data_IF_896976567577
#
_entry.id   IF_896976567577
#
_cell.length_a   1.000
_cell.length_b   1.000
_cell.length_c   1.000
_cell.angle_alpha   90.00
_cell.angle_beta   90.00
_cell.angle_gamma   90.00
#
_symmetry.space_group_name_H-M   'P 1'
#
loop_
_entity.id
_entity.type
_entity.pdbx_description
1 polymer ?
#
# COMPACT_ATOMS: atom_id res chain seq x y z
N UNK A 1 -0.28 24.22 -36.43
CA UNK A 1 -1.47 24.01 -35.39
C UNK A 1 -1.18 23.89 -34.16
N UNK A 2 -1.18 25.58 -33.33
CA UNK A 2 -0.67 25.93 -32.09
C UNK A 2 -0.98 24.84 -30.99
N UNK A 3 0.48 24.16 -30.86
CA UNK A 3 0.17 22.94 -29.52
C UNK A 3 0.66 23.54 -28.29
N UNK A 4 -0.75 24.83 -28.15
CA UNK A 4 -0.86 25.66 -27.03
C UNK A 4 -2.49 25.05 -25.64
N UNK A 5 -1.60 25.54 -24.42
CA UNK A 5 -3.33 25.60 -23.58
C UNK A 5 -4.15 26.50 -24.42
N UNK A 6 -5.56 25.61 -24.44
CA UNK A 6 -6.85 26.26 -24.81
C UNK A 6 -7.84 27.04 -23.05
N UNK A 7 -8.09 27.47 -22.89
CA UNK A 7 -7.95 28.23 -21.56
C UNK A 7 -9.41 29.27 -21.66
N UNK A 8 -10.44 28.81 -21.48
CA UNK A 8 -12.04 29.42 -21.36
C UNK A 8 -13.01 29.29 -20.14
N UNK A 9 -12.89 30.86 -19.67
CA UNK A 9 -13.88 30.97 -18.87
C UNK A 9 -15.74 31.20 -19.21
N UNK A 10 -16.56 30.74 -17.98
CA UNK A 10 -17.91 30.87 -18.68
C UNK A 10 -18.65 30.70 -17.03
N UNK A 11 -19.72 31.24 -17.25
CA UNK A 11 -20.48 31.73 -15.97
C UNK A 11 -21.21 30.47 -15.91
N UNK A 12 -21.38 29.78 -14.71
CA UNK A 12 -22.13 28.25 -14.48
C UNK A 12 -23.55 28.76 -13.85
N UNK A 13 -24.22 28.73 -14.90
CA UNK A 13 -25.86 29.22 -14.46
C UNK A 13 -26.39 28.55 -15.85
N UNK A 14 -28.09 28.20 -15.35
CA UNK A 14 -28.46 27.39 -16.17
C UNK A 14 -28.85 28.30 -17.44
N UNK A 15 -28.64 28.00 -18.49
CA UNK A 15 -29.35 28.13 -19.67
C UNK A 15 -28.31 29.01 -20.29
N UNK A 16 -26.89 29.28 -19.62
CA UNK A 16 -25.79 29.86 -20.45
C UNK A 16 -24.70 28.75 -21.03
N UNK A 17 -25.08 27.47 -20.64
CA UNK A 17 -23.93 26.40 -20.89
C UNK A 17 -24.62 26.00 -22.54
N UNK A 18 -25.93 26.06 -22.93
CA UNK A 18 -26.27 25.42 -24.25
C UNK A 18 -25.33 25.88 -25.40
N UNK A 19 -24.84 26.59 -25.30
CA UNK A 19 -24.08 27.27 -26.49
C UNK A 19 -22.38 27.48 -26.24
N UNK A 20 -22.14 26.29 -25.27
CA UNK A 20 -20.21 26.00 -25.42
C UNK A 20 -20.04 25.28 -26.38
N UNK A 21 -19.50 25.80 -27.44
CA UNK A 21 -19.10 25.26 -28.72
C UNK A 21 -17.45 25.80 -29.31
N UNK A 22 -16.84 25.12 -28.69
CA UNK A 22 -15.45 24.89 -29.68
C UNK A 22 -14.80 23.99 -29.65
N UNK A 23 -14.12 24.11 -31.19
CA UNK A 23 -13.79 23.25 -32.16
C UNK A 23 -12.80 22.00 -31.12
N UNK A 24 -11.89 22.63 -30.23
CA UNK A 24 -11.17 21.50 -29.59
C UNK A 24 -11.98 20.35 -28.57
N UNK A 25 -12.85 21.45 -27.57
CA UNK A 25 -13.87 20.83 -26.46
C UNK A 25 -14.62 19.74 -26.72
N UNK A 26 -15.13 20.08 -28.60
CA UNK A 26 -16.36 18.42 -29.23
C UNK A 26 -14.98 17.22 -29.52
N UNK A 27 -13.62 17.75 -29.83
CA UNK A 27 -12.37 16.61 -30.10
C UNK A 27 -12.11 15.52 -29.42
N UNK A 28 -11.66 16.62 -28.23
CA UNK A 28 -10.79 15.87 -27.64
C UNK A 28 -11.36 16.26 -25.59
N UNK A 29 -10.88 15.24 -24.93
CA UNK A 29 -10.92 15.10 -23.50
C UNK A 29 -10.08 16.39 -23.40
N UNK A 30 -11.31 17.34 -21.78
CA UNK A 30 -10.94 18.80 -21.24
C UNK A 30 -10.84 18.12 -19.83
N UNK A 31 -9.83 19.32 -19.23
CA UNK A 31 -10.19 19.17 -17.73
C UNK A 31 -11.04 20.27 -17.59
N UNK A 32 -11.94 20.68 -16.50
CA UNK A 32 -12.34 21.95 -15.77
C UNK A 32 -12.19 22.16 -14.71
N UNK A 33 -12.45 23.20 -14.03
CA UNK A 33 -12.14 23.88 -12.60
C UNK A 33 -13.77 24.51 -12.38
N UNK A 34 -14.23 23.81 -11.38
CA UNK A 34 -15.78 24.88 -10.91
C UNK A 34 -15.09 25.67 -9.53
N UNK A 35 -15.74 26.97 -10.04
CA UNK A 35 -15.26 27.47 -8.39
C UNK A 35 -16.46 28.72 -8.28
N UNK A 36 -15.77 29.68 -6.77
CA UNK A 36 -15.98 30.88 -6.84
C UNK A 36 -15.08 31.78 -6.48
N UNK A 37 -15.68 32.92 -6.84
CA UNK A 37 -14.74 34.15 -5.64
C UNK A 37 -15.51 34.82 -4.54
N UNK A 38 -16.21 34.60 -4.29
CA UNK A 38 -16.30 34.68 -3.26
C UNK A 38 -15.97 35.21 -1.95
N UNK A 39 -15.02 36.96 -1.71
CA UNK A 39 -14.87 37.31 -0.78
C UNK A 39 -15.15 36.88 0.74
N UNK A 40 -16.78 37.00 0.82
CA UNK A 40 -17.56 37.11 1.89
C UNK A 40 -17.18 35.22 2.81
N UNK A 41 -16.97 34.82 2.10
CA UNK A 41 -16.83 32.85 2.21
C UNK A 41 -15.34 32.07 2.08
N UNK A 42 -15.02 31.19 2.69
CA UNK A 42 -14.14 30.86 1.91
C UNK A 42 -14.35 29.97 0.79
N UNK A 43 -13.51 30.40 -0.57
CA UNK A 43 -13.94 30.04 -1.80
C UNK A 43 -13.57 28.73 -1.90
N UNK A 44 -14.70 27.89 -2.84
CA UNK A 44 -14.93 26.42 -3.13
C UNK A 44 -14.37 26.31 -3.96
N UNK A 45 -13.91 25.07 -4.71
CA UNK A 45 -13.78 24.59 -6.23
C UNK A 45 -13.37 23.36 -6.35
N UNK A 46 -14.07 23.01 -7.12
CA UNK A 46 -14.05 21.16 -8.14
C UNK A 46 -13.70 20.96 -9.34
N UNK A 47 -12.46 20.17 -9.03
CA UNK A 47 -11.50 19.88 -10.49
C UNK A 47 -12.30 18.89 -10.87
N UNK A 48 -12.35 18.59 -12.39
CA UNK A 48 -12.75 17.10 -13.08
C UNK A 48 -12.25 17.20 -14.81
N UNK A 49 -12.34 16.20 -14.76
CA UNK A 49 -12.29 15.42 -16.54
C UNK A 49 -13.34 15.19 -17.09
N UNK A 50 -13.59 15.40 -18.33
CA UNK A 50 -14.72 15.05 -19.15
C UNK A 50 -14.38 15.10 -20.31
N UNK A 51 -15.45 14.22 -21.13
CA UNK A 51 -15.21 13.77 -22.59
C UNK A 51 -16.64 14.38 -23.78
N UNK A 52 -17.44 14.59 -21.99
CA UNK A 52 -19.14 15.30 -22.74
C UNK A 52 -18.93 16.59 -21.87
N UNK A 53 -18.48 17.78 -22.42
CA UNK A 53 -18.95 18.91 -21.00
C UNK A 53 -20.30 19.41 -20.87
N UNK A 54 -21.04 19.20 -22.27
CA UNK A 54 -22.55 19.59 -21.52
C UNK A 54 -23.28 18.60 -20.73
N UNK A 55 -22.97 17.78 -21.06
CA UNK A 55 -23.51 16.70 -19.83
C UNK A 55 -22.90 16.85 -18.40
N UNK A 56 -21.64 16.82 -18.52
CA UNK A 56 -21.06 16.70 -17.19
C UNK A 56 -21.29 18.28 -16.31
N UNK A 57 -21.44 19.13 -16.69
CA UNK A 57 -21.69 20.58 -16.51
C UNK A 57 -23.18 20.93 -16.14
N UNK A 58 -23.94 20.12 -16.81
CA UNK A 58 -25.54 20.04 -16.32
C UNK A 58 -25.65 18.94 -15.63
N UNK A 59 -24.83 17.71 -15.12
CA UNK A 59 -25.31 17.06 -13.79
C UNK A 59 -24.16 17.80 -12.72
N UNK A 60 -23.68 18.91 -12.81
CA UNK A 60 -23.26 19.32 -11.79
C UNK A 60 -23.98 21.07 -11.29
N UNK A 61 -24.68 21.13 -12.33
CA UNK A 61 -26.03 22.38 -11.94
C UNK A 61 -27.15 21.50 -10.78
N UNK A 62 -26.82 20.43 -11.13
CA UNK A 62 -28.49 19.43 -10.57
C UNK A 62 -27.48 19.41 -9.43
N UNK A 63 -26.27 19.50 -8.71
CA UNK A 63 -26.47 19.16 -7.49
C UNK A 63 -25.76 20.10 -6.26
N UNK A 64 -26.80 19.75 -5.08
CA UNK A 64 -26.70 20.18 -4.33
C UNK A 64 -25.78 20.81 -3.46
N UNK A 65 -24.58 20.43 -3.78
CA UNK A 65 -23.39 20.40 -2.90
C UNK A 65 -22.62 21.91 -3.92
N UNK A 66 -22.91 21.64 -4.90
CA UNK A 66 -22.59 22.80 -6.13
C UNK A 66 -23.28 24.39 -6.41
N UNK A 67 -23.93 24.40 -5.31
CA UNK A 67 -24.92 25.83 -5.14
C UNK A 67 -23.56 26.89 -5.18
N UNK A 68 -22.86 27.32 -4.60
CA UNK A 68 -22.45 28.32 -4.10
C UNK A 68 -20.78 28.30 -5.31
N UNK A 69 -21.13 27.36 -6.17
CA UNK A 69 -19.88 27.70 -7.76
C UNK A 69 -20.72 28.75 -8.86
N UNK A 70 -20.47 29.62 -8.97
CA UNK A 70 -20.57 30.40 -10.45
C UNK A 70 -20.04 30.63 -11.49
N UNK A 71 -18.99 29.98 -11.60
CA UNK A 71 -17.20 29.55 -12.71
C UNK A 71 -17.05 28.32 -12.97
N UNK A 72 -17.15 28.13 -14.32
CA UNK A 72 -16.22 27.08 -14.78
C UNK A 72 -15.03 27.79 -15.70
N UNK A 73 -13.36 27.29 -15.65
CA UNK A 73 -12.51 27.18 -16.45
C UNK A 73 -12.68 25.89 -16.93
N UNK A 74 -12.89 25.78 -18.29
CA UNK A 74 -12.53 24.64 -19.60
C UNK A 74 -11.33 24.84 -19.41
N UNK A 75 -10.50 23.68 -19.91
CA UNK A 75 -8.88 23.48 -20.33
C UNK A 75 -9.14 22.70 -21.11
N UNK A 76 -8.33 23.01 -22.44
CA UNK A 76 -7.73 21.92 -23.54
C UNK A 76 -6.68 22.78 -23.95
N UNK A 77 -6.27 21.02 -24.75
CA UNK A 77 -5.19 20.80 -25.69
C UNK A 77 -5.55 19.97 -26.15
N UNK A 78 -4.87 20.03 -27.71
CA UNK A 78 -4.82 19.29 -28.78
C UNK A 78 -4.30 17.77 -28.49
N UNK A 79 -2.96 17.49 -27.49
CA UNK A 79 -2.79 16.26 -27.24
C UNK A 79 -3.34 15.56 -26.32
N UNK A 80 -4.63 16.34 -26.02
CA UNK A 80 -4.88 15.82 -24.74
C UNK A 80 -5.53 14.21 -24.50
N UNK A 81 -5.37 13.22 -24.32
CA UNK A 81 -6.15 12.01 -24.37
C UNK A 81 -6.33 12.00 -22.90
N UNK A 82 -7.56 10.34 -22.10
CA UNK A 82 -7.99 10.67 -21.33
C UNK A 82 -6.56 10.28 -19.62
N UNK A 83 -5.78 9.48 -20.24
CA UNK A 83 -4.35 9.33 -19.44
C UNK A 83 -3.79 10.74 -19.13
N UNK A 84 -3.79 11.41 -20.36
CA UNK A 84 -3.33 12.89 -20.10
C UNK A 84 -4.32 13.77 -18.86
N UNK A 85 -5.44 13.70 -19.55
CA UNK A 85 -6.29 14.32 -18.66
C UNK A 85 -6.54 14.19 -17.17
N UNK A 86 -6.61 12.76 -17.02
CA UNK A 86 -6.48 12.60 -15.54
C UNK A 86 -5.31 12.49 -14.70
N UNK A 87 -3.94 12.68 -15.41
CA UNK A 87 -3.18 13.37 -14.94
C UNK A 87 -3.23 14.44 -14.96
N UNK A 88 -3.61 15.05 -15.25
CA UNK A 88 -3.79 17.22 -14.92
C UNK A 88 -4.57 16.76 -13.86
N UNK A 89 -5.76 16.38 -14.21
CA UNK A 89 -6.74 16.39 -12.93
C UNK A 89 -6.11 16.06 -11.66
N UNK A 90 -5.53 15.01 -11.69
CA UNK A 90 -4.53 14.69 -10.37
C UNK A 90 -3.66 15.50 -10.04
N UNK A 91 -2.66 15.93 -11.00
CA UNK A 91 -1.97 17.10 -10.03
C UNK A 91 -2.82 18.52 -9.88
N UNK A 92 -3.34 18.86 -10.81
CA UNK A 92 -4.22 19.92 -10.06
C UNK A 92 -4.91 19.71 -8.49
N UNK A 93 -5.88 18.82 -8.38
CA UNK A 93 -6.17 18.46 -7.09
C UNK A 93 -4.93 18.37 -6.02
N UNK A 94 -4.05 17.90 -6.52
CA UNK A 94 -2.72 17.93 -5.52
C UNK A 94 -2.33 19.51 -4.84
N UNK A 95 -2.03 20.24 -6.05
CA UNK A 95 -1.10 21.72 -5.88
C UNK A 95 -2.66 22.64 -5.41
N UNK A 96 -3.85 22.21 -5.84
CA UNK A 96 -4.42 23.37 -5.04
C UNK A 96 -4.99 22.94 -3.70
N UNK A 97 -5.00 21.66 -2.93
CA UNK A 97 -4.52 21.24 -1.73
C UNK A 97 -3.58 21.79 -1.08
N UNK A 98 -2.41 21.64 -1.56
CA UNK A 98 -1.00 22.36 -0.97
C UNK A 98 -0.88 24.09 -0.99
N UNK A 99 -1.79 25.03 -1.93
CA UNK A 99 -1.56 25.69 -2.12
C UNK A 99 -3.09 26.70 -1.30
N UNK A 100 -3.70 25.88 -0.82
CA UNK A 100 -5.06 26.22 0.49
C UNK A 100 -5.72 27.70 -0.26
N UNK A 101 -5.69 28.16 -1.41
CA UNK A 101 -6.59 29.08 -1.74
C UNK A 101 -8.01 28.76 -1.72
N UNK A 102 -8.39 27.29 -2.35
CA UNK A 102 -9.70 27.08 -2.14
C UNK A 102 -10.01 25.53 -1.68
N UNK A 103 -11.21 25.57 -0.98
CA UNK A 103 -11.43 24.36 0.15
C UNK A 103 -12.29 23.52 -1.58
N UNK A 104 -11.16 22.48 -1.92
CA UNK A 104 -11.73 21.64 -2.89
C UNK A 104 -13.09 20.31 -2.26
N UNK A 105 -13.88 20.13 -3.23
CA UNK A 105 -14.75 19.22 -3.11
C UNK A 105 -15.06 17.98 -3.07
N UNK A 106 -13.65 17.81 -4.25
CA UNK A 106 -13.28 16.17 -4.44
C UNK A 106 -11.90 15.66 -4.00
N UNK A 107 -11.31 16.17 -2.65
CA UNK A 107 -10.53 15.45 -1.85
C UNK A 107 -9.83 14.03 -1.95
N UNK A 108 -11.35 13.37 -1.82
CA UNK A 108 -11.36 11.92 -1.79
C UNK A 108 -11.03 10.91 -3.01
N UNK A 109 -10.97 11.91 -4.01
CA UNK A 109 -10.39 10.79 -5.19
C UNK A 109 -8.65 10.96 -5.16
N UNK A 110 -8.27 11.69 -4.49
CA UNK A 110 -6.65 11.25 -4.18
C UNK A 110 -6.19 10.33 -3.25
N UNK A 111 -7.24 9.60 -2.81
CA UNK A 111 -6.49 8.99 -1.25
C UNK A 111 -5.47 8.11 -1.41
N UNK A 112 -5.81 7.38 -2.94
CA UNK A 112 -5.40 5.74 -3.47
C UNK A 112 -4.80 6.06 -4.82
N UNK A 113 -4.47 7.37 -5.33
CA UNK A 113 -4.01 7.37 -6.40
C UNK A 113 -2.23 7.53 -7.09
N UNK A 114 -1.67 6.56 -7.12
CA UNK A 114 -0.12 6.42 -7.53
C UNK A 114 -0.74 6.68 -9.54
N UNK A 115 -0.22 7.64 -9.78
CA UNK A 115 -0.58 7.67 -11.54
C UNK A 115 0.89 6.39 -11.85
N UNK A 116 0.13 5.72 -12.49
CA UNK A 116 1.07 4.78 -13.70
C UNK A 116 1.63 5.77 -14.69
N UNK A 117 2.61 5.08 -15.06
CA UNK A 117 3.75 5.39 -16.58
C UNK A 117 2.89 5.31 -17.46
N UNK A 118 2.55 6.43 -18.69
CA UNK A 118 1.93 6.77 -19.69
C UNK A 118 2.91 7.33 -20.85
N UNK A 119 2.64 7.23 -22.17
CA UNK A 119 3.39 7.92 -22.93
C UNK A 119 3.01 9.51 -22.87
N UNK A 120 4.16 10.01 -22.63
CA UNK A 120 4.56 11.19 -23.12
C UNK A 120 4.23 11.81 -21.72
N UNK A 121 3.73 11.31 -20.49
CA UNK A 121 3.69 11.67 -18.63
C UNK A 121 4.73 12.82 -18.83
N UNK A 122 5.88 12.96 -18.61
CA UNK A 122 6.67 13.90 -18.53
C UNK A 122 6.41 15.12 -19.48
N UNK A 123 6.20 15.03 -20.91
CA UNK A 123 5.95 16.47 -21.40
C UNK A 123 4.71 16.93 -20.52
N UNK A 124 3.82 16.27 -20.06
CA UNK A 124 2.30 16.85 -19.53
C UNK A 124 2.90 17.27 -18.47
N UNK A 125 3.69 16.45 -17.40
CA UNK A 125 3.86 17.20 -15.96
C UNK A 125 4.85 18.12 -15.92
N UNK A 126 5.62 18.56 -16.75
CA UNK A 126 6.83 19.47 -16.77
C UNK A 126 6.36 20.14 -18.26
N UNK A 127 5.98 20.40 -18.77
CA UNK A 127 5.75 21.25 -19.73
C UNK A 127 4.05 21.92 -19.68
N UNK A 128 2.98 20.80 -20.18
CA UNK A 128 1.64 21.60 -19.67
C UNK A 128 1.35 21.99 -18.29
N UNK A 129 1.68 20.95 -17.52
CA UNK A 129 1.17 21.30 -16.64
C UNK A 129 1.79 22.98 -15.97
N UNK A 130 2.92 23.36 -16.08
CA UNK A 130 3.71 24.03 -15.74
C UNK A 130 3.00 25.33 -15.98
N UNK A 131 2.75 25.21 -17.35
CA UNK A 131 2.17 26.45 -18.72
C UNK A 131 0.97 26.80 -17.76
N UNK A 132 -0.04 25.63 -17.33
CA UNK A 132 -1.21 26.03 -16.59
C UNK A 132 -1.00 26.00 -15.82
N UNK A 133 -0.22 25.99 -14.55
CA UNK A 133 -0.22 26.63 -13.29
C UNK A 133 -0.04 28.11 -13.30
N UNK A 134 1.02 28.50 -14.50
CA UNK A 134 1.46 29.77 -14.42
C UNK A 134 0.10 30.70 -14.45
N UNK A 135 -0.72 30.64 -15.42
CA UNK A 135 -1.58 30.87 -15.77
C UNK A 135 -2.88 30.69 -15.25
N UNK A 136 -3.11 29.86 -14.38
CA UNK A 136 -4.01 29.88 -12.64
C UNK A 136 -3.52 30.85 -11.53
N UNK A 137 -1.93 31.21 -11.84
CA UNK A 137 -1.54 31.97 -11.10
C UNK A 137 -1.82 33.74 -11.08
N UNK A 138 -1.58 34.27 -13.03
CA UNK A 138 -2.26 34.87 -13.63
C UNK A 138 -3.53 35.40 -13.48
N UNK A 139 -4.40 34.54 -13.10
CA UNK A 139 -5.79 34.28 -13.28
C UNK A 139 -6.35 34.48 -11.51
N UNK A 140 -5.15 34.37 -10.83
CA UNK A 140 -5.23 34.08 -9.58
C UNK A 140 -6.31 33.39 -8.91
N UNK A 141 -6.19 32.28 -9.68
CA UNK A 141 -6.98 30.77 -8.97
C UNK A 141 -5.83 30.40 -8.44
N UNK A 142 -4.79 30.57 -8.26
CA UNK A 142 -3.68 29.86 -7.72
C UNK A 142 -2.81 31.06 -6.73
N UNK A 143 -2.12 30.77 -5.60
CA UNK A 143 -1.37 31.79 -5.13
C UNK A 143 0.15 31.58 -4.90
N UNK A 144 0.50 29.93 -4.59
CA UNK A 144 1.88 29.59 -4.58
C UNK A 144 2.31 29.33 -5.66
N UNK A 145 4.05 29.26 -6.39
CA UNK A 145 4.41 28.49 -7.06
C UNK A 145 4.17 26.58 -6.95
N UNK A 146 4.28 26.27 -7.81
CA UNK A 146 4.65 24.59 -7.66
C UNK A 146 5.90 24.54 -6.60
N UNK A 147 7.11 25.21 -7.13
CA UNK A 147 8.14 24.46 -5.58
C UNK A 147 7.53 24.77 -4.69
N UNK A 148 7.11 26.13 -4.52
CA UNK A 148 6.70 26.37 -3.08
C UNK A 148 5.26 25.92 -2.10
N UNK A 149 4.62 24.89 -3.37
CA UNK A 149 3.55 23.87 -2.71
C UNK A 149 4.44 22.37 -2.15
N UNK A 150 5.33 22.19 -3.06
CA UNK A 150 6.30 20.76 -3.33
C UNK A 150 7.35 20.92 -2.20
N UNK A 151 8.05 22.01 -1.74
CA UNK A 151 8.83 22.49 -0.36
C UNK A 151 7.92 22.84 0.73
N UNK A 152 6.57 23.20 0.88
CA UNK A 152 5.73 23.10 2.09
C UNK A 152 5.27 21.88 2.07
N UNK A 153 5.24 20.93 1.33
CA UNK A 153 4.54 19.78 1.71
C UNK A 153 5.56 18.69 2.84
N UNK A 154 5.64 18.70 4.29
CA UNK A 154 6.02 18.12 4.69
C UNK A 154 6.14 16.87 5.23
N UNK A 155 6.54 15.49 4.57
CA UNK A 155 6.62 14.45 4.36
C UNK A 155 6.95 13.86 5.85
N UNK A 156 5.58 13.86 6.24
CA UNK A 156 5.88 12.66 7.55
C UNK A 156 5.89 11.03 7.21
N UNK A 157 7.28 10.78 7.87
CA UNK A 157 7.15 8.73 7.87
C UNK A 157 6.59 8.66 8.91
N UNK A 158 5.50 7.87 9.05
CA UNK A 158 5.08 7.11 10.35
C UNK A 158 6.19 6.17 10.80
N UNK A 159 6.86 6.91 11.99
CA UNK A 159 7.82 5.38 11.98
C UNK A 159 7.67 4.88 13.15
N UNK A 160 6.76 4.92 13.89
CA UNK A 160 5.76 4.09 15.07
C UNK A 160 5.26 3.05 14.67
N UNK A 161 5.63 1.98 15.08
CA UNK A 161 4.78 0.31 15.01
C UNK A 161 3.92 0.81 16.33
N UNK A 162 2.69 0.93 16.06
CA UNK A 162 1.70 1.21 17.16
C UNK A 162 0.84 -0.03 17.62
N UNK A 163 1.00 -1.17 16.70
CA UNK A 163 0.21 -2.55 16.50
C UNK A 163 0.80 -3.51 17.28
N UNK A 164 1.98 -4.13 17.31
CA UNK A 164 2.92 -5.15 17.78
C UNK A 164 3.19 -4.44 19.39
N UNK A 165 2.65 -5.69 20.25
CA UNK A 165 3.24 -4.71 21.83
C UNK A 165 4.74 -5.30 22.07
N UNK A 166 5.51 -5.21 21.09
CA UNK A 166 6.79 -5.99 20.93
C UNK A 166 8.05 -5.22 21.58
N UNK A 167 9.16 -5.17 21.48
CA UNK A 167 10.40 -4.45 21.79
C UNK A 167 10.68 -3.69 20.35
N UNK A 168 11.42 -2.53 20.48
CA UNK A 168 11.45 -2.06 19.05
C UNK A 168 12.56 -3.17 18.32
N UNK A 169 13.55 -3.58 19.79
CA UNK A 169 14.35 -4.45 18.42
C UNK A 169 13.61 -5.80 18.30
N UNK A 170 12.44 -6.40 18.27
CA UNK A 170 11.78 -7.10 17.54
C UNK A 170 11.41 -6.87 15.98
N UNK A 171 11.03 -5.34 16.30
CA UNK A 171 11.13 -4.66 14.76
C UNK A 171 11.85 -4.82 14.02
N UNK A 172 13.40 -4.27 14.40
CA UNK A 172 14.38 -3.81 14.11
C UNK A 172 15.01 -5.73 13.37
N UNK A 173 14.55 -6.55 14.09
CA UNK A 173 15.07 -7.85 13.46
C UNK A 173 13.87 -8.25 12.39
N UNK A 174 13.12 -7.54 12.48
CA UNK A 174 12.55 -7.93 11.46
C UNK A 174 12.21 -7.23 10.11
N UNK A 175 13.22 -6.19 10.15
CA UNK A 175 13.45 -5.27 8.79
C UNK A 175 14.78 -5.89 8.68
N UNK A 176 15.90 -6.38 9.38
CA UNK A 176 16.82 -6.82 8.95
C UNK A 176 16.98 -8.04 8.27
N UNK A 177 16.14 -9.03 8.87
CA UNK A 177 15.44 -10.15 7.74
C UNK A 177 14.64 -9.49 6.47
N UNK A 178 13.90 -8.47 6.44
CA UNK A 178 13.91 -7.57 4.70
C UNK A 178 14.25 -7.54 4.58
N UNK A 179 15.93 -6.67 4.81
CA UNK A 179 16.65 -6.30 4.37
C UNK A 179 18.10 -7.67 4.27
N UNK A 180 17.51 -8.43 4.00
CA UNK A 180 18.56 -10.16 4.17
C UNK A 180 19.80 -10.44 4.96
N UNK A 181 19.54 -9.81 6.15
CA UNK A 181 20.55 -10.19 7.06
C UNK A 181 19.78 -10.96 8.10
N UNK A 182 20.24 -11.98 8.46
CA UNK A 182 19.62 -12.80 9.16
C UNK A 182 20.41 -12.43 11.00
N UNK A 183 20.18 -11.49 11.58
CA UNK A 183 20.88 -11.14 12.77
C UNK A 183 20.47 -12.33 14.37
N UNK A 184 20.91 -11.68 15.42
CA UNK A 184 20.62 -12.23 16.14
C UNK A 184 19.47 -12.38 17.01
N UNK A 185 18.33 -13.68 17.01
CA UNK A 185 17.26 -13.17 17.39
C UNK A 185 17.28 -11.93 18.77
N UNK A 186 16.25 -11.33 18.74
CA UNK A 186 15.40 -10.76 20.22
C UNK A 186 15.01 -11.22 21.27
N UNK A 187 15.06 -10.70 22.52
CA UNK A 187 14.38 -11.35 23.76
C UNK A 187 13.04 -11.42 23.51
N UNK A 188 11.91 -11.93 23.41
CA UNK A 188 10.27 -11.82 23.80
C UNK A 188 10.09 -11.36 25.31
N UNK A 189 9.17 -10.29 25.26
CA UNK A 189 8.89 -9.06 26.22
C UNK A 189 7.61 -9.71 26.69
N UNK A 190 7.48 -9.32 27.99
CA UNK A 190 6.15 -9.17 28.93
C UNK A 190 4.99 -9.29 28.49
N UNK A 191 4.77 -8.99 27.48
CA UNK A 191 3.80 -8.46 26.15
C UNK A 191 3.87 -8.98 24.26
N UNK A 192 4.90 -9.58 24.52
CA UNK A 192 4.90 -10.73 23.15
C UNK A 192 6.02 -11.68 22.85
N UNK A 193 5.84 -12.69 22.64
CA UNK A 193 6.26 -13.75 22.68
C UNK A 193 6.88 -13.76 21.04
N UNK A 194 8.34 -14.27 21.08
CA UNK A 194 8.99 -13.95 19.86
C UNK A 194 9.93 -16.04 19.79
N UNK A 195 9.61 -17.09 18.76
CA UNK A 195 9.77 -17.96 19.12
C UNK A 195 9.83 -18.94 17.40
N UNK A 196 10.75 -19.42 17.41
CA UNK A 196 11.40 -20.32 16.02
C UNK A 196 10.80 -21.79 16.35
N UNK A 197 10.05 -21.92 15.64
CA UNK A 197 9.29 -23.69 15.70
C UNK A 197 10.18 -24.54 14.71
N UNK A 198 10.69 -25.81 15.59
CA UNK A 198 11.36 -26.70 14.95
C UNK A 198 10.59 -27.21 13.83
N UNK A 199 9.63 -27.92 14.09
CA UNK A 199 8.40 -28.36 13.11
C UNK A 199 7.11 -27.70 13.39
N UNK A 200 6.78 -28.11 11.78
CA UNK A 200 5.40 -27.75 11.70
C UNK A 200 4.64 -28.05 12.50
N UNK A 201 4.30 -29.60 13.32
CA UNK A 201 3.30 -29.88 14.19
C UNK A 201 3.51 -28.82 15.44
N UNK A 202 4.90 -28.31 15.82
CA UNK A 202 4.94 -27.76 16.94
C UNK A 202 4.43 -26.05 17.04
N UNK A 203 4.13 -25.58 15.44
CA UNK A 203 3.17 -24.26 15.02
C UNK A 203 2.14 -24.91 15.09
N UNK A 204 1.76 -25.69 14.32
CA UNK A 204 -0.21 -25.73 14.09
C UNK A 204 -0.32 -25.88 15.71
N UNK A 205 0.17 -26.84 16.91
CA UNK A 205 -0.27 -27.19 18.12
C UNK A 205 -0.41 -25.93 19.45
N UNK A 206 0.70 -24.91 18.80
CA UNK A 206 0.93 -23.38 19.39
C UNK A 206 -0.19 -22.38 18.81
N UNK A 207 -0.73 -22.38 18.01
CA UNK A 207 -1.20 -21.58 17.28
C UNK A 207 -2.46 -21.77 17.63
N UNK A 208 -2.85 -23.49 17.76
CA UNK A 208 -4.88 -23.83 17.93
C UNK A 208 -4.65 -23.95 19.54
N UNK A 209 -3.77 -23.93 20.09
CA UNK A 209 -3.84 -24.00 21.95
C UNK A 209 -3.79 -22.19 21.85
N UNK A 210 -3.51 -21.70 21.64
CA UNK A 210 -3.37 -20.01 21.99
C UNK A 210 -5.14 -19.24 21.12
N UNK A 211 -5.30 -19.81 19.80
CA UNK A 211 -6.70 -19.49 19.38
C UNK A 211 -7.87 -20.03 20.55
N UNK A 212 -7.51 -21.11 21.25
CA UNK A 212 -8.46 -21.54 22.28
C UNK A 212 -8.63 -20.68 23.70
N UNK A 213 -7.03 -19.95 23.66
CA UNK A 213 -7.16 -19.27 25.22
C UNK A 213 -7.30 -18.09 24.65
N UNK A 214 -7.04 -17.09 23.52
CA UNK A 214 -6.82 -15.84 23.40
C UNK A 214 -7.90 -15.37 22.47
N UNK A 215 -8.34 -16.39 21.53
CA UNK A 215 -8.81 -15.86 19.99
C UNK A 215 -7.87 -15.46 18.77
N UNK A 216 -8.40 -15.19 17.82
CA UNK A 216 -7.79 -14.71 16.91
C UNK A 216 -6.49 -14.66 16.40
N UNK A 217 -6.14 -15.98 16.89
CA UNK A 217 -4.97 -16.86 16.17
C UNK A 217 -4.62 -17.39 15.11
N UNK A 218 -3.86 -16.96 14.34
CA UNK A 218 -3.85 -18.08 12.83
C UNK A 218 -2.89 -18.26 12.20
N UNK A 219 -2.45 -19.19 11.53
CA UNK A 219 -1.68 -19.78 10.40
C UNK A 219 -1.37 -18.91 9.24
N UNK A 220 -0.21 -17.97 8.53
CA UNK A 220 -0.29 -17.27 7.57
C UNK A 220 1.22 -17.69 6.74
N UNK A 221 0.87 -17.85 5.74
CA UNK A 221 2.47 -18.07 4.83
C UNK A 221 2.58 -17.11 3.85
N UNK A 222 3.49 -17.12 3.17
CA UNK A 222 4.32 -15.92 2.06
C UNK A 222 3.53 -17.43 0.93
N UNK A 223 3.58 -16.88 -0.18
CA UNK A 223 2.55 -17.40 -1.54
C UNK A 223 3.15 -18.34 -2.12
N UNK A 224 3.74 -19.34 -1.54
CA UNK A 224 4.75 -20.33 -2.29
C UNK A 224 4.35 -21.37 -2.99
N UNK A 225 3.07 -21.51 -2.91
CA UNK A 225 2.00 -22.96 -2.91
C UNK A 225 0.91 -22.79 -4.33
N UNK A 226 0.92 -23.18 -5.33
CA UNK A 226 -0.57 -23.18 -6.16
C UNK A 226 -1.98 -22.78 -5.45
N UNK A 227 -2.43 -21.52 -5.63
CA UNK A 227 -4.07 -21.29 -5.84
C UNK A 227 -4.66 -20.09 -6.81
N UNK A 228 -5.51 -21.23 -6.83
CA UNK A 228 -6.67 -21.10 -8.29
C UNK A 228 -7.55 -20.62 -8.25
N UNK A 229 -8.38 -19.42 -8.47
CA UNK A 229 -9.77 -19.12 -8.40
C UNK A 229 -10.59 -20.22 -8.88
N UNK A 230 -10.52 -21.31 -9.04
CA UNK A 230 -11.40 -22.34 -9.71
C UNK A 230 -12.17 -23.13 -8.70
N UNK A 231 -12.30 -22.92 -7.54
CA UNK A 231 -13.38 -23.17 -6.63
C UNK A 231 -12.37 -24.37 -5.84
N UNK A 232 -10.92 -25.33 -6.38
CA UNK A 232 -10.39 -26.58 -5.92
C UNK A 232 -9.68 -25.53 -4.31
N UNK A 233 -9.52 -26.74 -4.16
CA UNK A 233 -8.91 -27.02 -2.36
C UNK A 233 -7.47 -26.85 -2.57
N UNK A 234 -6.72 -26.20 -2.24
CA UNK A 234 -5.05 -26.16 -2.47
C UNK A 234 -4.70 -26.03 -1.06
N UNK A 235 -3.48 -27.01 -1.14
CA UNK A 235 -2.60 -27.07 0.18
C UNK A 235 -1.33 -26.16 0.44
N UNK A 236 -1.45 -25.65 1.32
CA UNK A 236 0.08 -24.96 1.74
C UNK A 236 0.88 -26.30 2.59
N UNK A 237 2.17 -26.79 2.13
CA UNK A 237 3.23 -27.89 2.40
C UNK A 237 2.50 -28.92 2.47
N UNK A 238 1.88 -29.42 1.73
CA UNK A 238 1.07 -30.83 1.44
C UNK A 238 2.07 -31.88 2.91
N UNK A 239 3.53 -31.67 2.77
CA UNK A 239 4.42 -32.64 3.22
C UNK A 239 4.71 -32.21 4.55
N UNK A 240 3.68 -31.07 5.02
CA UNK A 240 4.05 -30.56 6.52
C UNK A 240 3.24 -29.40 6.91
N UNK A 241 3.19 -28.72 6.70
CA UNK A 241 2.12 -27.56 7.52
C UNK A 241 0.20 -28.71 7.37
N UNK A 242 0.02 -28.90 6.00
CA UNK A 242 -0.76 -29.50 5.55
C UNK A 242 -2.43 -28.92 6.06
N UNK A 243 -2.33 -27.74 5.61
CA UNK A 243 -3.59 -26.62 5.14
C UNK A 243 -3.98 -26.23 4.65
N UNK A 244 -5.47 -26.42 3.94
CA UNK A 244 -5.84 -25.57 2.77
C UNK A 244 -5.25 -23.94 3.39
N UNK A 245 -5.23 -23.49 1.97
CA UNK A 245 -5.20 -22.18 1.94
C UNK A 245 -6.68 -21.55 2.25
N UNK A 246 -6.50 -20.02 2.81
CA UNK A 246 -7.77 -19.32 2.65
C UNK A 246 -9.25 -19.29 2.06
N UNK A 247 -10.34 -19.52 2.60
CA UNK A 247 -11.48 -19.31 2.00
C UNK A 247 -12.07 -18.28 2.01
N UNK A 248 -12.63 -17.36 0.97
CA UNK A 248 -13.38 -16.20 1.14
C UNK A 248 -14.64 -16.37 1.50
N UNK A 249 -15.27 -15.18 2.05
CA UNK A 249 -16.41 -15.24 2.71
C UNK A 249 -17.06 -13.57 2.47
N UNK A 250 -17.90 -13.02 2.41
CA UNK A 250 -18.44 -11.86 1.89
C UNK A 250 -19.06 -10.96 3.48
N UNK A 251 -19.22 -11.76 4.33
CA UNK A 251 -20.24 -11.43 5.37
C UNK A 251 -19.40 -10.79 7.06
N UNK A 252 -18.05 -11.76 6.93
CA UNK A 252 -17.38 -12.07 7.61
C UNK A 252 -15.84 -12.16 7.54
N UNK A 253 -14.89 -11.18 8.69
CA UNK A 253 -13.27 -11.20 8.23
C UNK A 253 -13.09 -12.65 8.23
N UNK A 254 -11.94 -12.84 7.43
CA UNK A 254 -11.09 -14.81 7.70
C UNK A 254 -11.23 -15.23 9.24
N UNK A 255 -10.04 -14.32 9.38
CA UNK A 255 -9.54 -14.38 10.97
C UNK A 255 -10.64 -13.90 12.12
N UNK A 256 -11.91 -13.76 12.00
CA UNK A 256 -13.01 -14.11 13.16
C UNK A 256 -14.02 -15.28 12.76
N UNK A 257 -13.65 -15.89 11.77
CA UNK A 257 -14.44 -16.73 11.72
C UNK A 257 -13.97 -18.17 12.25
N UNK A 258 -14.40 -19.12 13.46
CA UNK A 258 -13.61 -20.08 14.01
C UNK A 258 -13.00 -20.91 13.02
N UNK A 259 -13.90 -21.86 12.20
CA UNK A 259 -13.04 -22.67 11.22
C UNK A 259 -12.00 -22.38 10.52
N UNK A 260 -11.32 -20.80 10.02
CA UNK A 260 -10.51 -20.74 9.80
C UNK A 260 -9.23 -21.15 9.96
N UNK A 261 -9.32 -21.47 11.96
CA UNK A 261 -7.96 -22.00 12.31
C UNK A 261 -6.98 -22.96 11.76
N UNK A 262 -7.86 -23.92 10.93
CA UNK A 262 -7.48 -25.31 10.14
C UNK A 262 -7.63 -24.64 8.72
N UNK A 263 -7.29 -23.44 8.44
CA UNK A 263 -6.77 -22.61 7.44
C UNK A 263 -5.11 -21.78 7.21
N UNK A 264 -4.57 -21.81 6.26
CA UNK A 264 -3.68 -20.32 6.19
C UNK A 264 -3.82 -19.57 5.30
N UNK A 265 -3.84 -18.48 5.86
CA UNK A 265 -3.78 -17.13 5.40
C UNK A 265 -2.67 -16.31 4.57
N UNK A 266 -3.02 -16.11 3.49
CA UNK A 266 -2.47 -15.47 2.61
C UNK A 266 -2.15 -13.72 2.87
N UNK A 267 -1.19 -13.32 2.31
CA UNK A 267 -0.93 -11.73 1.97
C UNK A 267 -2.31 -11.00 1.78
N UNK A 268 -2.54 -11.38 1.21
CA UNK A 268 -4.02 -10.49 0.98
C UNK A 268 -5.43 -10.58 1.65
N UNK A 269 -5.39 -11.65 2.60
CA UNK A 269 -6.34 -12.18 3.70
C UNK A 269 -6.07 -11.62 4.90
N UNK A 270 -4.54 -11.46 5.19
CA UNK A 270 -4.20 -10.79 6.56
C UNK A 270 -4.52 -9.25 6.25
N UNK A 271 -4.45 -8.99 5.32
CA UNK A 271 -4.38 -7.06 4.97
C UNK A 271 -5.17 -6.51 5.12
N UNK A 272 -5.03 -5.09 6.21
CA UNK A 272 -5.77 -4.79 6.90
C UNK A 272 -6.25 -5.35 8.57
N UNK A 273 -6.13 -6.20 9.00
CA UNK A 273 -6.28 -6.82 10.37
C UNK A 273 -4.85 -7.00 11.33
N UNK A 274 -5.13 -6.82 12.39
CA UNK A 274 -3.90 -7.43 13.06
C UNK A 274 -4.61 -8.98 14.32
N UNK A 275 -3.44 -9.95 14.26
CA UNK A 275 -4.39 -11.01 15.17
C UNK A 275 -3.12 -11.20 16.41
N UNK A 276 -3.45 -11.67 17.36
CA UNK A 276 -3.33 -11.78 18.62
C UNK A 276 -2.19 -12.65 18.74
N UNK A 277 -1.95 -13.39 17.93
CA UNK A 277 -0.88 -14.61 17.80
C UNK A 277 -0.72 -14.96 15.75
N UNK A 278 0.67 -15.19 15.86
CA UNK A 278 0.68 -15.23 14.50
C UNK A 278 1.94 -16.51 14.30
N UNK A 279 0.92 -17.64 13.24
CA UNK A 279 2.00 -18.40 13.23
C UNK A 279 2.93 -18.48 11.38
N UNK A 280 3.86 -17.64 11.26
CA UNK A 280 4.25 -17.77 9.57
C UNK A 280 4.82 -18.97 9.57
N UNK A 281 4.40 -19.84 8.11
CA UNK A 281 5.16 -20.13 7.50
C UNK A 281 6.23 -19.38 6.57
N UNK A 282 7.36 -19.39 6.58
CA UNK A 282 8.20 -19.12 5.69
C UNK A 282 8.31 -20.42 4.64
N UNK A 283 7.76 -20.00 3.31
CA UNK A 283 7.96 -21.02 2.62
C UNK A 283 9.25 -20.98 2.08
N UNK A 284 9.24 -22.01 0.50
CA UNK A 284 10.47 -22.46 -0.50
C UNK A 284 10.71 -21.28 -1.05
N UNK A 285 10.26 -19.88 -1.06
CA UNK A 285 10.81 -18.90 -2.28
C UNK A 285 11.69 -18.14 -1.35
N UNK A 286 12.03 -18.40 0.44
CA UNK A 286 12.93 -17.72 1.17
C UNK A 286 13.98 -18.69 1.70
N UNK A 287 15.25 -18.59 1.66
CA UNK A 287 16.15 -19.44 2.43
C UNK A 287 17.28 -18.50 2.77
N UNK A 288 18.14 -19.09 3.40
CA UNK A 288 19.32 -18.82 3.84
C UNK A 288 20.81 -19.21 3.09
N UNK A 289 21.89 -18.69 2.33
CA UNK A 289 22.78 -18.90 1.98
C UNK A 289 23.93 -18.90 3.27
N UNK A 290 24.36 -20.35 3.68
CA UNK A 290 25.88 -20.46 4.36
C UNK A 290 26.94 -19.64 3.93
N UNK A 291 27.06 -19.50 2.72
CA UNK A 291 28.51 -19.10 2.30
C UNK A 291 28.48 -17.28 2.17
N UNK A 292 27.56 -16.91 2.05
CA UNK A 292 27.14 -15.75 1.99
C UNK A 292 26.48 -14.96 3.41
N UNK A 293 26.44 -15.75 3.90
CA UNK A 293 25.41 -14.84 5.42
C UNK A 293 24.14 -14.30 5.70
N UNK A 294 23.58 -14.62 4.08
CA UNK A 294 22.42 -13.95 3.70
C UNK A 294 21.05 -14.85 3.31
N UNK A 295 19.72 -13.96 3.71
CA UNK A 295 19.11 -13.98 3.24
C UNK A 295 19.06 -14.40 1.16
N UNK A 296 18.64 -15.82 0.60
CA UNK A 296 18.56 -15.81 -0.58
C UNK A 296 16.73 -16.13 -0.82
N UNK A 297 16.55 -15.40 -2.20
CA UNK A 297 15.22 -15.17 -2.59
C UNK A 297 15.02 -16.03 -4.29
N UNK A 298 14.27 -17.30 -3.95
CA UNK A 298 13.81 -18.01 -4.92
C UNK A 298 12.87 -17.76 -6.08
N UNK A 299 13.00 -16.41 -6.61
CA UNK A 299 11.84 -15.79 -7.13
C UNK A 299 11.07 -16.80 -7.94
N UNK A 300 11.39 -17.93 -8.71
CA UNK A 300 10.91 -19.17 -9.56
C UNK A 300 9.33 -19.81 -8.51
N UNK A 301 10.23 -20.27 -7.11
CA UNK A 301 9.30 -20.56 -6.00
C UNK A 301 8.08 -19.48 -5.56
N UNK A 302 7.84 -18.74 -6.08
CA UNK A 302 7.02 -17.50 -5.74
C UNK A 302 5.44 -17.84 -6.26
N UNK A 303 4.30 -18.20 -6.15
CA UNK A 303 3.67 -18.53 -6.99
C UNK A 303 2.41 -17.80 -6.75
N UNK A 304 2.62 -16.63 -6.82
CA UNK A 304 1.98 -14.98 -6.63
C UNK A 304 1.57 -14.50 -7.76
N UNK A 305 1.35 -14.94 -8.88
CA UNK A 305 1.10 -14.81 -10.24
C UNK A 305 0.70 -13.27 -10.77
N UNK A 306 -0.06 -12.97 -9.72
CA UNK A 306 -0.85 -12.04 -10.11
C UNK A 306 0.05 -10.49 -9.48
N UNK A 307 0.94 -10.88 -8.29
CA UNK A 307 1.87 -9.95 -7.90
C UNK A 307 2.75 -9.48 -9.24
N UNK A 308 3.35 -10.56 -9.81
CA UNK A 308 3.67 -10.17 -11.09
C UNK A 308 3.37 -9.84 -12.51
N UNK A 309 2.15 -9.19 -12.76
CA UNK A 309 1.34 -8.80 -14.10
C UNK A 309 2.09 -7.59 -14.09
N UNK A 310 2.73 -7.35 -15.20
CA UNK A 310 3.20 -5.70 -15.38
C UNK A 310 4.12 -5.65 -15.97
N UNK A 311 3.86 -5.39 -17.61
CA UNK A 311 4.47 -4.64 -18.79
C UNK A 311 5.45 -5.45 -19.58
N UNK A 312 5.34 -5.49 -20.55
CA UNK A 312 6.69 -5.90 -21.43
C UNK A 312 7.65 -4.74 -21.76
N UNK A 313 7.88 -3.71 -21.18
CA UNK A 313 8.69 -2.71 -21.52
C UNK A 313 9.95 -3.27 -20.11
N UNK A 314 9.98 -3.33 -19.20
CA UNK A 314 10.79 -3.70 -18.24
C UNK A 314 11.84 -4.29 -18.35
N UNK A 315 13.94 -4.30 -18.12
CA UNK A 315 14.41 -4.88 -18.33
C UNK A 315 14.26 -6.17 -17.69
N UNK A 316 14.60 -7.20 -18.11
CA UNK A 316 14.54 -8.86 -17.05
C UNK A 316 15.48 -8.95 -15.72
N UNK A 317 16.35 -7.81 -15.63
CA UNK A 317 17.04 -7.72 -14.12
C UNK A 317 16.35 -6.45 -13.19
N UNK A 318 15.49 -5.19 -13.84
CA UNK A 318 14.47 -5.04 -13.01
C UNK A 318 13.27 -5.86 -12.10
N UNK A 319 12.66 -6.58 -13.67
CA UNK A 319 11.73 -7.45 -13.06
C UNK A 319 12.36 -8.18 -12.06
N UNK A 320 13.37 -8.89 -12.37
CA UNK A 320 13.79 -10.15 -11.41
C UNK A 320 13.73 -9.31 -9.63
N UNK A 321 14.48 -8.07 -9.55
CA UNK A 321 14.82 -7.38 -8.62
C UNK A 321 13.38 -6.73 -7.69
N UNK A 322 12.30 -6.40 -8.66
CA UNK A 322 11.23 -5.87 -7.90
C UNK A 322 10.35 -7.18 -7.62
N UNK A 323 10.40 -8.41 -8.41
CA UNK A 323 9.98 -9.78 -7.92
C UNK A 323 10.37 -10.02 -6.17
N UNK A 324 11.83 -9.98 -5.75
CA UNK A 324 12.31 -10.40 -5.00
C UNK A 324 11.99 -9.09 -3.50
N UNK A 325 11.93 -7.87 -4.17
CA UNK A 325 11.89 -6.63 -3.33
C UNK A 325 9.41 -6.80 -2.80
N UNK A 326 8.85 -7.96 -3.92
CA UNK A 326 7.87 -8.19 -3.44
C UNK A 326 7.66 -8.94 -2.48
N UNK A 327 8.21 -10.31 -2.55
CA UNK A 327 8.30 -11.71 -1.53
C UNK A 327 9.08 -10.76 -0.14
N UNK A 328 9.90 -10.07 -0.31
CA UNK A 328 10.44 -9.93 1.30
C UNK A 328 9.53 -8.78 1.73
N UNK A 329 8.61 -8.41 1.41
CA UNK A 329 7.39 -7.15 1.66
C UNK A 329 6.53 -8.01 1.91
N UNK A 330 6.15 -9.19 1.38
CA UNK A 330 4.54 -9.91 1.78
C UNK A 330 5.90 -10.48 3.48
N UNK A 331 6.24 -10.91 3.12
CA UNK A 331 7.25 -11.45 4.16
C UNK A 331 7.47 -10.44 5.72
N UNK A 332 7.44 -9.32 5.64
CA UNK A 332 7.21 -7.99 5.96
C UNK A 332 6.11 -7.79 6.72
N UNK A 333 5.09 -7.84 5.86
CA UNK A 333 4.04 -7.41 6.63
C UNK A 333 3.05 -8.89 7.23
N UNK A 334 3.80 -9.97 7.05
CA UNK A 334 2.94 -11.21 7.77
C UNK A 334 3.80 -11.14 8.93
N UNK A 335 4.70 -11.60 8.95
CA UNK A 335 5.36 -10.67 10.31
C UNK A 335 4.67 -9.92 11.13
N UNK A 336 4.28 -8.64 10.99
CA UNK A 336 4.10 -7.39 11.82
C UNK A 336 2.89 -7.86 11.43
N UNK A 337 1.77 -9.11 11.58
CA UNK A 337 0.45 -8.93 11.83
C UNK A 337 0.29 -8.94 13.38
N UNK A 338 1.52 -9.83 14.10
CA UNK A 338 1.20 -10.26 15.64
C UNK A 338 1.15 -9.18 16.46
N UNK A 339 -0.02 -9.24 17.36
CA UNK A 339 0.01 -8.35 18.48
C UNK A 339 0.72 -8.87 19.75
N UNK A 340 0.58 -9.97 20.26
CA UNK A 340 1.27 -10.85 21.23
C UNK A 340 1.94 -11.71 21.07
N UNK A 341 2.06 -12.42 20.13
CA UNK A 341 2.92 -13.50 19.48
C UNK A 341 3.62 -13.99 18.32
N UNK A 342 4.44 -14.14 17.88
CA UNK A 342 5.13 -14.39 16.75
C UNK A 342 5.96 -15.54 16.82
N UNK A 343 5.44 -16.85 16.09
CA UNK A 343 5.91 -17.60 16.11
C UNK A 343 6.22 -17.78 14.35
N UNK A 344 7.68 -18.50 14.23
CA UNK A 344 7.99 -18.73 13.00
C UNK A 344 8.22 -20.28 12.37
N UNK A 345 7.64 -20.86 11.59
CA UNK A 345 8.23 -22.08 10.95
C UNK A 345 9.07 -22.00 9.40
N UNK A 346 10.11 -22.32 9.23
CA UNK A 346 10.95 -22.12 7.49
C UNK A 346 10.77 -23.51 7.06
N UNK A 347 10.45 -23.56 5.98
CA UNK A 347 10.05 -24.72 5.37
C UNK A 347 11.74 -25.22 4.94
N UNK A 348 12.72 -24.20 4.30
CA UNK A 348 13.46 -24.66 4.08
C UNK A 348 14.90 -25.15 5.06
N UNK A 349 15.40 -26.10 5.03
CA UNK A 349 16.26 -26.48 6.15
C UNK A 349 17.31 -25.81 6.58
N UNK A 350 18.18 -25.25 5.59
CA UNK A 350 19.26 -24.35 5.88
C UNK A 350 18.50 -23.13 6.26
N UNK A 351 17.78 -22.30 6.16
CA UNK A 351 17.34 -21.23 7.10
C UNK A 351 16.71 -21.42 8.56
N UNK A 352 15.91 -22.41 8.49
CA UNK A 352 15.23 -23.09 9.48
C UNK A 352 16.46 -23.19 10.12
N UNK A 353 17.55 -24.03 10.08
CA UNK A 353 18.97 -24.93 11.28
C UNK A 353 19.40 -23.32 11.52
N UNK A 354 19.57 -22.40 10.62
CA UNK A 354 20.09 -20.82 10.93
C UNK A 354 19.28 -20.06 12.26
N UNK A 355 18.11 -19.87 12.25
CA UNK A 355 17.05 -19.41 12.91
C UNK A 355 17.07 -20.23 14.27
N UNK A 356 16.55 -21.61 14.34
CA UNK A 356 16.92 -22.50 15.60
C UNK A 356 18.37 -22.31 16.49
N UNK A 357 19.70 -22.10 15.35
CA UNK A 357 20.73 -21.79 16.30
C UNK A 357 20.73 -20.50 17.03
N UNK A 358 20.64 -19.61 16.44
CA UNK A 358 20.24 -18.08 16.58
C UNK A 358 19.03 -18.34 17.93
N UNK A 359 17.88 -18.77 18.04
CA UNK A 359 17.17 -18.73 19.58
C UNK A 359 18.22 -19.86 20.66
N UNK A 360 18.37 -20.66 20.29
CA UNK A 360 19.65 -21.35 21.06
C UNK A 360 20.80 -20.48 21.87
N UNK A 361 21.71 -19.54 20.89
CA UNK A 361 22.60 -18.56 21.71
C UNK A 361 21.66 -18.15 22.32
N UNK A 362 20.79 -17.47 22.05
CA UNK A 362 19.63 -16.69 22.72
C UNK A 362 19.96 -17.22 23.68
N UNK A 363 18.91 -18.28 24.06
CA UNK A 363 18.70 -18.59 25.28
C UNK A 363 20.03 -19.18 26.17
N UNK A 364 21.11 -19.61 25.82
CA UNK A 364 22.52 -19.63 26.40
C UNK A 364 22.89 -18.53 27.34
N UNK A 365 22.64 -17.78 26.27
CA UNK A 365 23.15 -15.90 26.41
C UNK A 365 22.10 -15.62 27.49
N UNK A 366 21.01 -16.22 28.02
CA UNK A 366 19.97 -15.99 29.03
C UNK A 366 20.63 -16.55 30.27
N UNK A 367 21.04 -17.67 30.01
CA UNK A 367 21.67 -18.51 31.44
C UNK A 367 22.66 -17.94 32.14
N UNK A 368 23.81 -17.45 30.96
CA UNK A 368 25.10 -16.49 31.75
C UNK A 368 24.93 -15.61 32.07
N UNK A 369 23.73 -14.82 32.03
CA UNK A 369 23.54 -13.96 32.25
C UNK A 369 22.55 -13.60 33.97
N UNK A 370 22.71 -14.74 34.54
CA UNK A 370 22.16 -14.93 35.94
C UNK A 370 23.14 -15.88 36.66
N UNK A 371 23.77 -14.70 37.35
CA UNK A 371 24.87 -15.05 38.33
C UNK A 371 24.40 -14.63 39.57
N UNK A 372 24.34 -15.68 40.82
CA UNK A 372 24.70 -15.30 42.41
C UNK A 372 23.17 -14.54 43.20
N UNK A 373 22.28 -14.82 43.25
CA UNK A 373 21.56 -14.77 44.76
C UNK A 373 22.16 -16.16 45.43
N UNK A 374 22.94 -16.03 45.82
CA UNK A 374 23.57 -17.17 46.92
C UNK A 374 23.37 -16.29 48.15
N UNK A 375 22.21 -16.72 49.04
CA UNK A 375 21.83 -15.95 50.40
C UNK A 375 23.17 -16.94 51.13
N UNK A 376 23.31 -15.98 52.19
CA UNK A 376 23.57 -16.28 53.45
C UNK A 376 23.11 -15.53 54.32
N UNK A 377 22.25 -16.10 55.38
CA UNK A 377 21.54 -15.59 56.45
C UNK A 377 22.71 -15.14 57.53
N UNK A 378 22.19 -13.91 58.17
CA UNK A 378 22.48 -13.58 59.88
C UNK A 378 21.66 -12.71 60.08
#
# INVERSE_FOLDING_TARGET
>A
MTNQLIIEDHHFKKGELSSITTAYIDQYPVVYILYNRNEKKRPVAYIGQTVQVNKRLKQHLNNSKRKEIKEVLLIGHEKFNQSATYNIETNLINHFIGDEQFQLQNVSQTRQVQMHQYYEKEYYDEVVFQELWEELQRRQLAKHSIDTIRNKASRFKLKDQLRMKSSPQIIQWIDDIVEKRVTPIPESTASFELQIMETHDALKNKIFSLDKKEGLSRIISTFDYVHKKDGASYLVDPGGINLPWNTTDTKRTWAERPNTISEVGSIYTVQGFDLNNVGVVIGPSVDYDPETDQLVIDIDKYEDKGAFTGRDDMNQELTKKAKETIILNSLNVLMKRAIKGLYIYAINPNLRQKLITLQNERSQSNHAKSPLFNGTDQ
#
